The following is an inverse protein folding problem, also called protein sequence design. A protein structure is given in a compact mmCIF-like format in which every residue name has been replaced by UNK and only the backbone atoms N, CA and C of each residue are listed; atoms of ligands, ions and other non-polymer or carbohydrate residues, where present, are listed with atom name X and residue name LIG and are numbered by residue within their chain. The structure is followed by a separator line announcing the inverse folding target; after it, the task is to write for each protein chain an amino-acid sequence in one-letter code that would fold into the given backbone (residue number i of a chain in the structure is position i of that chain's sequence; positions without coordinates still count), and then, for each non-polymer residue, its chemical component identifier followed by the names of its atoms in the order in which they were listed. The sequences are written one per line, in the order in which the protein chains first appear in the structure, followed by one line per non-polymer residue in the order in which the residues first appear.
data_IF_788972333708
#
_entry.id   IF_788972333708
#
_cell.length_a   1.000
_cell.length_b   1.000
_cell.length_c   1.000
_cell.angle_alpha   90.00
_cell.angle_beta   90.00
_cell.angle_gamma   90.00
#
_symmetry.space_group_name_H-M   'P 1'
#
loop_
_entity.id
_entity.type
_entity.pdbx_description
1 polymer ?
#
# COMPACT_ATOMS: atom_id res chain seq x y z
N UNK A 1 -11.77 -12.51 -13.49
CA UNK A 1 -12.69 -11.48 -13.79
C UNK A 1 -13.50 -11.47 -12.77
N UNK A 2 -12.90 -10.66 -11.81
CA UNK A 2 -13.58 -10.66 -10.22
C UNK A 2 -14.87 -10.12 -10.60
N UNK A 3 -16.01 -10.94 -9.60
CA UNK A 3 -17.36 -10.71 -9.59
C UNK A 3 -18.34 -10.70 -10.60
N UNK A 4 -17.71 -11.37 -11.66
CA UNK A 4 -18.74 -11.66 -12.54
C UNK A 4 -19.32 -13.05 -13.00
N UNK A 5 -20.48 -13.16 -12.11
CA UNK A 5 -21.25 -14.15 -12.81
C UNK A 5 -20.69 -15.04 -14.09
N UNK A 6 -21.37 -16.74 -13.80
CA UNK A 6 -20.80 -16.90 -14.89
C UNK A 6 -19.51 -17.21 -16.04
N UNK A 7 -18.23 -16.63 -14.74
CA UNK A 7 -17.06 -16.85 -15.35
C UNK A 7 -16.38 -18.19 -14.66
N UNK A 8 -16.20 -18.80 -14.87
CA UNK A 8 -15.27 -20.19 -14.34
C UNK A 8 -13.75 -19.97 -14.37
N UNK A 9 -13.04 -19.11 -15.35
CA UNK A 9 -12.08 -19.13 -15.06
C UNK A 9 -11.21 -17.87 -16.47
N UNK A 10 -10.83 -16.93 -16.69
CA UNK A 10 -9.92 -16.31 -16.98
C UNK A 10 -8.54 -16.58 -17.75
N UNK A 11 -7.85 -16.18 -18.69
CA UNK A 11 -6.43 -16.84 -19.12
C UNK A 11 -6.13 -15.74 -20.15
N UNK A 12 -4.98 -15.03 -19.63
CA UNK A 12 -4.75 -13.81 -20.52
C UNK A 12 -3.36 -14.42 -21.73
N UNK A 13 -2.99 -14.27 -22.60
CA UNK A 13 -2.07 -14.78 -23.78
C UNK A 13 -0.91 -13.63 -24.02
N UNK A 14 -1.04 -12.50 -23.67
CA UNK A 14 -0.05 -11.23 -23.26
C UNK A 14 0.46 -10.99 -22.47
N UNK A 15 2.03 -10.70 -22.45
CA UNK A 15 2.57 -10.26 -21.24
C UNK A 15 2.22 -8.59 -21.34
N UNK A 16 2.47 -8.13 -20.07
CA UNK A 16 2.79 -6.41 -19.60
C UNK A 16 3.77 -5.67 -20.74
N UNK A 17 3.03 -4.79 -21.19
CA UNK A 17 3.75 -3.95 -22.60
C UNK A 17 4.26 -4.17 -23.44
N UNK A 18 3.41 -5.69 -23.63
CA UNK A 18 3.78 -6.45 -25.20
C UNK A 18 2.63 -5.51 -26.21
N UNK A 19 4.15 -5.40 -27.42
CA UNK A 19 3.33 -4.68 -28.64
C UNK A 19 2.29 -5.62 -29.69
N UNK A 20 1.08 -5.09 -29.33
CA UNK A 20 0.19 -5.91 -30.36
C UNK A 20 -0.31 -4.96 -31.51
N UNK A 21 0.20 -5.86 -32.41
CA UNK A 21 -0.67 -5.37 -33.91
C UNK A 21 -2.46 -6.60 -34.32
N UNK A 22 -3.21 -5.11 -34.48
CA UNK A 22 -4.66 -5.43 -34.49
C UNK A 22 -4.75 -5.86 -36.13
N UNK A 23 -5.51 -6.47 -36.23
CA UNK A 23 -6.31 -6.32 -37.62
C UNK A 23 -7.72 -5.61 -37.83
N UNK A 24 -7.86 -5.43 -39.12
CA UNK A 24 -8.75 -4.60 -39.67
C UNK A 24 -10.67 -5.28 -39.43
N UNK A 25 -11.68 -4.95 -38.78
CA UNK A 25 -12.44 -5.72 -38.77
C UNK A 25 -12.72 -6.88 -39.91
N UNK A 26 -12.98 -5.98 -41.20
CA UNK A 26 -13.04 -7.01 -42.25
C UNK A 26 -12.03 -8.22 -42.68
N UNK A 27 -10.77 -8.05 -42.04
CA UNK A 27 -10.11 -8.99 -41.97
C UNK A 27 -9.90 -9.97 -41.02
N UNK A 28 -10.62 -9.96 -39.77
CA UNK A 28 -10.88 -10.46 -38.81
C UNK A 28 -12.52 -11.52 -39.41
N UNK A 29 -13.37 -10.75 -40.04
CA UNK A 29 -14.13 -11.99 -40.59
C UNK A 29 -14.31 -12.78 -41.33
N UNK A 30 -13.14 -12.30 -41.83
CA UNK A 30 -12.48 -13.79 -43.26
C UNK A 30 -11.59 -14.69 -42.53
N UNK A 31 -11.40 -14.62 -41.08
CA UNK A 31 -10.26 -15.39 -40.92
C UNK A 31 -11.42 -16.83 -40.24
N UNK A 32 -10.52 -17.79 -40.39
CA UNK A 32 -10.72 -18.95 -39.60
C UNK A 32 -10.49 -19.19 -37.65
N UNK A 33 -11.23 -19.85 -37.07
CA UNK A 33 -10.97 -19.78 -35.41
C UNK A 33 -9.52 -20.16 -35.56
N UNK A 34 -9.06 -21.07 -35.92
CA UNK A 34 -7.05 -21.13 -35.89
C UNK A 34 -6.62 -19.83 -36.30
N UNK A 35 -6.89 -19.11 -37.39
CA UNK A 35 -6.40 -17.59 -37.80
C UNK A 35 -6.59 -16.61 -37.14
N UNK A 36 -7.44 -16.70 -36.12
CA UNK A 36 -8.00 -15.71 -35.11
C UNK A 36 -7.17 -15.87 -33.77
N UNK A 37 -7.11 -17.08 -33.61
CA UNK A 37 -6.38 -17.87 -31.69
C UNK A 37 -4.77 -16.69 -31.77
N UNK A 38 -4.20 -16.36 -32.58
CA UNK A 38 -2.68 -15.39 -32.06
C UNK A 38 -2.99 -14.03 -32.15
N UNK A 39 -4.24 -13.55 -32.52
CA UNK A 39 -4.51 -12.07 -32.07
C UNK A 39 -5.12 -12.25 -31.09
N UNK A 40 -5.82 -13.08 -30.26
CA UNK A 40 -6.66 -13.40 -28.92
C UNK A 40 -5.82 -12.36 -28.01
N UNK A 41 -6.10 -12.17 -26.96
CA UNK A 41 -5.57 -11.16 -26.01
C UNK A 41 -6.03 -11.96 -24.58
N UNK A 42 -6.66 -12.51 -24.47
CA UNK A 42 -7.05 -13.76 -23.47
C UNK A 42 -8.46 -14.68 -24.08
N UNK A 43 -8.65 -15.37 -23.28
CA UNK A 43 -10.19 -16.32 -23.05
C UNK A 43 -10.54 -16.18 -21.49
N UNK A 44 -11.83 -16.64 -21.63
CA UNK A 44 -12.94 -17.02 -20.77
C UNK A 44 -13.51 -17.52 -21.03
N UNK A 45 -13.55 -18.65 -19.79
CA UNK A 45 -13.87 -19.75 -19.48
C UNK A 45 -15.30 -19.92 -18.95
N UNK A 46 -16.56 -19.33 -19.51
CA UNK A 46 -17.99 -19.54 -19.50
C UNK A 46 -18.10 -20.47 -18.50
N UNK A 47 -18.79 -20.55 -17.23
CA UNK A 47 -19.95 -21.71 -16.38
C UNK A 47 -21.12 -22.07 -16.77
N UNK A 48 -21.34 -23.29 -17.28
CA UNK A 48 -22.77 -23.84 -18.07
C UNK A 48 -23.20 -24.40 -17.02
N UNK A 49 -24.14 -24.08 -16.81
CA UNK A 49 -25.53 -24.34 -15.17
C UNK A 49 -26.78 -25.03 -15.99
N UNK A 50 -27.22 -25.78 -15.93
CA UNK A 50 -28.76 -26.39 -16.25
C UNK A 50 -29.53 -25.46 -16.27
N UNK A 51 -29.41 -24.10 -15.64
CA UNK A 51 -30.44 -23.13 -15.25
C UNK A 51 -31.02 -22.29 -16.20
N UNK A 52 -29.42 -21.86 -17.62
CA UNK A 52 -29.71 -20.89 -18.49
C UNK A 52 -28.52 -21.17 -19.79
N UNK A 53 -29.85 -20.28 -20.94
CA UNK A 53 -29.20 -21.19 -22.36
C UNK A 53 -27.33 -20.68 -22.40
N UNK A 54 -26.36 -21.22 -23.01
CA UNK A 54 -25.61 -20.77 -23.41
C UNK A 54 -25.43 -19.13 -23.50
N UNK A 55 -26.10 -18.70 -24.71
CA UNK A 55 -26.12 -17.58 -25.41
C UNK A 55 -26.32 -17.02 -24.32
N UNK A 56 -27.71 -16.51 -23.14
CA UNK A 56 -27.90 -15.64 -22.74
C UNK A 56 -26.49 -15.19 -21.79
N UNK A 57 -25.59 -16.60 -20.98
CA UNK A 57 -24.53 -15.98 -19.76
C UNK A 57 -23.19 -15.33 -21.15
N UNK A 58 -23.33 -15.78 -22.73
CA UNK A 58 -22.35 -15.47 -23.14
C UNK A 58 -23.12 -13.98 -22.95
N UNK A 59 -24.21 -13.47 -23.63
CA UNK A 59 -24.39 -11.82 -23.64
C UNK A 59 -24.60 -11.19 -22.29
N UNK A 60 -24.49 -12.23 -20.89
CA UNK A 60 -24.55 -11.20 -20.08
C UNK A 60 -23.04 -10.63 -19.69
N UNK A 61 -21.87 -12.22 -19.81
CA UNK A 61 -20.12 -11.42 -20.50
C UNK A 61 -19.80 -10.31 -21.05
N UNK A 62 -20.56 -10.09 -22.04
CA UNK A 62 -20.38 -9.69 -23.18
C UNK A 62 -20.92 -7.90 -23.08
N UNK A 63 -21.76 -7.57 -22.19
CA UNK A 63 -22.25 -6.86 -21.39
C UNK A 63 -21.20 -6.46 -20.24
N UNK A 64 -20.71 -7.32 -19.72
CA UNK A 64 -19.51 -6.96 -18.13
C UNK A 64 -18.60 -6.54 -18.99
N UNK A 65 -17.44 -7.30 -20.21
CA UNK A 65 -17.14 -6.45 -21.03
C UNK A 65 -17.07 -5.10 -21.74
N UNK A 66 -17.66 -5.19 -22.22
CA UNK A 66 -18.21 -3.86 -22.37
C UNK A 66 -18.11 -2.91 -21.34
N UNK A 67 -19.01 -2.71 -20.19
CA UNK A 67 -18.56 -1.98 -18.92
C UNK A 67 -17.30 -1.77 -18.67
N UNK A 68 -16.25 -2.73 -18.64
CA UNK A 68 -14.58 -2.69 -18.03
C UNK A 68 -14.20 -2.79 -19.10
N UNK A 69 -14.12 -2.36 -20.42
CA UNK A 69 -13.43 -2.57 -21.57
C UNK A 69 -13.63 -0.59 -22.09
N UNK A 70 -14.62 -0.29 -21.70
CA UNK A 70 -15.22 1.19 -22.51
C UNK A 70 -14.34 2.44 -22.13
N UNK A 71 -12.94 2.11 -21.68
CA UNK A 71 -11.92 2.70 -21.40
C UNK A 71 -10.95 2.35 -22.82
N UNK A 72 -10.24 3.81 -23.34
CA UNK A 72 -9.11 3.36 -24.39
C UNK A 72 -7.74 2.77 -23.52
N UNK A 73 -8.14 1.61 -23.64
CA UNK A 73 -7.11 0.26 -22.87
C UNK A 73 -5.65 0.27 -23.99
N UNK A 74 -5.69 0.67 -24.98
CA UNK A 74 -5.12 0.27 -26.23
C UNK A 74 -4.11 1.92 -26.35
N UNK A 75 -2.73 1.89 -26.18
CA UNK A 75 -1.88 3.14 -26.66
C UNK A 75 -1.92 3.05 -27.85
N UNK A 76 -1.68 3.88 -28.79
CA UNK A 76 -0.64 4.02 -30.23
C UNK A 76 1.09 3.75 -29.74
N UNK A 77 1.29 4.63 -28.40
CA UNK A 77 2.63 4.80 -28.12
C UNK A 77 2.78 3.57 -27.14
N UNK A 78 4.16 3.23 -27.32
CA UNK A 78 4.87 2.13 -26.21
C UNK A 78 4.47 2.55 -25.26
N UNK A 79 4.24 1.64 -23.88
CA UNK A 79 3.98 2.33 -22.63
C UNK A 79 5.79 2.06 -22.11
N UNK A 80 5.76 3.38 -21.40
CA UNK A 80 7.23 3.23 -21.57
C UNK A 80 7.50 2.00 -19.50
N UNK A 81 8.13 1.07 -19.62
CA UNK A 81 8.33 0.59 -19.02
C UNK A 81 8.97 1.34 -17.58
N UNK A 82 8.44 1.04 -16.38
CA UNK A 82 8.83 1.80 -15.27
C UNK A 82 9.50 0.74 -13.96
N UNK A 83 10.44 1.47 -13.53
CA UNK A 83 10.91 1.11 -12.07
C UNK A 83 10.39 1.43 -10.87
N UNK A 84 10.13 0.51 -10.01
CA UNK A 84 9.57 1.27 -8.16
C UNK A 84 11.08 0.24 -7.64
N UNK A 85 11.67 1.05 -6.67
CA UNK A 85 12.33 0.62 -5.40
C UNK A 85 11.08 0.26 -4.41
N UNK A 86 11.20 -0.97 -3.75
CA UNK A 86 10.01 -1.26 -2.59
C UNK A 86 11.46 -1.47 -1.50
N UNK A 87 11.30 -0.82 -0.13
CA UNK A 87 12.18 -1.06 0.75
C UNK A 87 11.31 -1.71 1.72
N UNK A 88 11.55 -3.26 2.63
CA UNK A 88 10.66 -3.28 3.70
C UNK A 88 9.59 -3.84 3.17
N UNK A 89 9.33 -5.04 2.22
CA UNK A 89 8.19 -5.91 1.65
C UNK A 89 7.43 -6.33 3.09
N UNK A 90 7.77 -6.38 4.18
CA UNK A 90 7.01 -7.10 4.66
C UNK A 90 6.13 -8.48 4.33
N UNK A 91 5.27 -9.38 4.90
CA UNK A 91 4.45 -10.18 4.84
C UNK A 91 3.80 -10.53 3.37
N UNK A 92 3.73 -11.62 2.81
CA UNK A 92 3.01 -11.71 1.81
C UNK A 92 1.87 -11.42 1.39
N UNK A 93 0.92 -11.81 2.66
CA UNK A 93 -0.71 -11.19 2.72
C UNK A 93 -0.59 -9.88 2.57
N UNK A 94 0.37 -8.95 3.28
CA UNK A 94 0.82 -7.12 2.98
C UNK A 94 0.42 -6.94 1.47
N UNK A 95 1.75 -7.36 0.88
CA UNK A 95 2.93 -7.38 -0.58
C UNK A 95 1.95 -7.35 -1.81
N UNK A 96 1.29 -8.78 -1.80
CA UNK A 96 0.74 -9.58 -3.04
C UNK A 96 -0.01 -8.68 -3.83
N UNK A 97 -0.95 -8.26 -3.46
CA UNK A 97 -1.79 -7.10 -4.17
C UNK A 97 -1.33 -6.07 -5.16
N UNK A 98 -0.04 -5.45 -4.34
CA UNK A 98 0.80 -4.35 -4.85
C UNK A 98 1.98 -4.56 -6.26
N UNK A 99 2.84 -6.14 -5.60
CA UNK A 99 3.45 -6.95 -6.48
C UNK A 99 2.43 -7.27 -7.93
N UNK A 100 1.96 -8.06 -7.67
CA UNK A 100 0.87 -8.14 -8.75
C UNK A 100 0.25 -6.98 -9.51
N UNK A 101 -0.21 -6.02 -8.96
CA UNK A 101 -0.36 -4.66 -9.67
C UNK A 101 0.86 -4.13 -10.60
N UNK A 102 1.91 -4.22 -9.67
CA UNK A 102 2.77 -3.85 -10.26
C UNK A 102 3.68 -4.29 -11.76
N UNK A 103 3.47 -5.71 -11.73
CA UNK A 103 3.70 -6.46 -12.60
C UNK A 103 3.01 -6.29 -14.03
N UNK A 104 1.54 -6.16 -13.32
CA UNK A 104 0.31 -6.03 -14.54
C UNK A 104 0.70 -4.62 -15.04
N UNK A 105 1.07 -4.11 -15.20
CA UNK A 105 1.34 -2.45 -14.94
C UNK A 105 2.86 -2.24 -15.57
N UNK A 106 3.54 -3.82 -15.95
CA UNK A 106 4.30 -3.36 -16.48
C UNK A 106 5.67 -2.33 -16.16
N UNK A 107 5.63 -2.69 -14.50
CA UNK A 107 6.51 -1.99 -13.62
C UNK A 107 7.60 -3.10 -12.81
N UNK A 108 8.57 -2.99 -13.06
CA UNK A 108 9.81 -3.66 -12.51
C UNK A 108 9.73 -2.84 -10.63
N UNK A 109 9.80 -4.20 -9.85
CA UNK A 109 10.15 -3.67 -8.58
C UNK A 109 11.12 -4.27 -8.60
N UNK A 110 12.14 -3.66 -7.36
CA UNK A 110 13.80 -3.76 -7.16
C UNK A 110 13.20 -4.13 -5.40
N UNK A 111 13.67 -4.86 -4.94
CA UNK A 111 13.52 -5.05 -3.29
C UNK A 111 14.19 -5.23 -2.82
N UNK A 112 14.62 -4.28 -1.25
CA UNK A 112 15.28 -3.77 -0.64
C UNK A 112 15.00 -4.18 0.29
N UNK A 113 15.27 -5.62 1.33
CA UNK A 113 15.41 -6.08 2.50
C UNK A 113 16.02 -6.90 2.91
N UNK A 114 15.88 -7.20 4.05
CA UNK A 114 16.65 -8.67 4.72
C UNK A 114 17.10 -9.27 3.69
N UNK A 115 18.27 -9.84 4.36
CA UNK A 115 18.96 -10.89 3.08
C UNK A 115 18.23 -12.61 3.53
N UNK A 116 17.73 -12.34 4.81
CA UNK A 116 17.01 -13.81 5.00
C UNK A 116 15.49 -13.87 4.54
N UNK A 117 14.79 -12.49 4.17
CA UNK A 117 13.67 -12.22 3.80
C UNK A 117 12.96 -13.12 2.67
N UNK A 118 11.69 -13.61 2.84
CA UNK A 118 11.01 -14.31 1.79
C UNK A 118 11.01 -14.27 0.55
N UNK A 119 10.71 -13.38 0.11
CA UNK A 119 11.10 -12.33 -1.41
C UNK A 119 12.51 -12.53 -2.11
N UNK A 120 13.20 -13.26 -1.30
CA UNK A 120 14.89 -13.42 -1.85
C UNK A 120 14.84 -14.85 -2.58
N UNK A 121 13.56 -15.65 -1.99
CA UNK A 121 13.52 -17.30 -2.43
C UNK A 121 13.20 -17.43 -4.56
N UNK A 122 14.20 -17.77 -5.16
CA UNK A 122 14.13 -18.09 -6.60
C UNK A 122 12.00 -17.92 -6.85
N UNK A 123 11.53 -19.35 -5.84
CA UNK A 123 10.01 -19.08 -6.59
C UNK A 123 9.32 -17.82 -6.54
N UNK A 124 9.50 -16.83 -5.55
CA UNK A 124 8.94 -15.28 -6.14
C UNK A 124 9.63 -13.99 -6.56
N UNK A 125 10.89 -15.13 -7.88
CA UNK A 125 11.34 -14.32 -8.78
C UNK A 125 10.51 -13.66 -9.73
N UNK A 126 9.51 -13.96 -9.69
CA UNK A 126 8.48 -13.46 -10.95
C UNK A 126 7.49 -12.25 -10.48
N UNK A 127 7.68 -11.93 -8.89
CA UNK A 127 7.27 -10.83 -8.45
C UNK A 127 8.59 -9.61 -8.53
N UNK A 128 9.26 -10.14 -8.83
CA UNK A 128 10.47 -8.57 -8.92
C UNK A 128 11.35 -8.74 -9.99
N UNK A 129 12.10 -7.34 -10.21
CA UNK A 129 13.21 -7.65 -11.19
C UNK A 129 14.81 -8.01 -10.59
N UNK A 130 14.52 -7.74 -9.02
CA UNK A 130 15.89 -7.58 -8.60
C UNK A 130 15.49 -7.78 -7.13
N UNK A 131 16.15 -8.55 -6.74
CA UNK A 131 16.63 -8.30 -4.60
C UNK A 131 17.73 -7.87 -4.57
N UNK A 132 17.98 -6.76 -3.47
CA UNK A 132 19.05 -6.09 -3.15
C UNK A 132 19.19 -6.36 -1.73
N UNK A 133 19.63 -7.15 -0.89
CA UNK A 133 19.81 -7.31 0.61
C UNK A 133 20.24 -5.98 0.94
N UNK A 134 19.53 -5.62 1.88
CA UNK A 134 19.86 -4.46 2.54
C UNK A 134 19.87 -4.49 4.38
N UNK A 135 20.84 -3.90 5.10
CA UNK A 135 20.69 -4.19 6.27
C UNK A 135 19.35 -3.43 7.19
N UNK A 136 18.33 -4.52 7.47
CA UNK A 136 17.10 -3.69 7.63
C UNK A 136 17.52 -3.35 9.55
N UNK A 137 18.12 -3.40 9.84
CA UNK A 137 18.92 -3.04 10.94
C UNK A 137 19.43 -1.69 10.77
N UNK A 138 18.64 -0.74 11.46
CA UNK A 138 18.83 0.50 12.57
C UNK A 138 20.37 0.47 13.21
N UNK A 139 21.67 0.90 12.73
CA UNK A 139 22.85 0.78 13.74
C UNK A 139 22.47 1.97 14.82
N UNK A 140 22.20 1.77 15.77
CA UNK A 140 21.65 2.98 16.90
C UNK A 140 22.87 3.94 17.04
N UNK A 141 23.58 4.90 16.11
CA UNK A 141 24.01 6.01 15.69
C UNK A 141 23.57 7.33 15.52
N UNK A 142 21.98 7.17 15.45
CA UNK A 142 21.46 8.33 15.01
C UNK A 142 21.08 9.14 16.44
N UNK A 143 20.68 10.00 17.05
CA UNK A 143 20.44 10.08 18.48
C UNK A 143 19.29 9.23 19.41
N UNK A 144 19.42 8.39 20.27
CA UNK A 144 18.82 7.56 21.01
C UNK A 144 17.35 7.82 21.32
N UNK A 145 16.47 8.01 20.04
CA UNK A 145 15.34 8.87 21.05
C UNK A 145 13.62 8.03 20.00
N UNK A 146 14.45 7.13 19.01
CA UNK A 146 13.37 6.45 18.59
C UNK A 146 12.63 5.01 18.39
N UNK A 147 11.70 4.36 18.96
CA UNK A 147 11.87 2.97 18.69
C UNK A 147 10.78 2.54 18.34
N UNK A 148 11.03 1.99 17.16
CA UNK A 148 10.15 0.72 15.99
C UNK A 148 10.44 0.77 14.64
N UNK A 149 11.09 -0.44 14.26
CA UNK A 149 11.63 -1.04 12.93
C UNK A 149 11.18 -0.33 11.42
N UNK A 150 10.02 -0.58 11.88
CA UNK A 150 9.05 -0.82 10.97
C UNK A 150 8.48 1.06 10.20
N UNK A 151 7.87 1.75 11.37
CA UNK A 151 7.87 3.22 11.10
C UNK A 151 8.90 4.08 10.49
N UNK A 152 10.21 3.60 11.19
CA UNK A 152 11.23 4.29 10.83
C UNK A 152 11.93 4.54 9.40
N UNK A 153 11.91 2.67 8.63
CA UNK A 153 11.94 3.26 7.66
C UNK A 153 11.31 4.12 6.54
N UNK A 154 10.31 4.94 6.30
CA UNK A 154 9.13 5.98 5.99
C UNK A 154 10.03 7.05 6.13
N UNK A 155 10.19 7.33 7.26
CA UNK A 155 11.41 8.50 7.10
C UNK A 155 12.88 8.96 6.75
N UNK A 156 13.09 7.48 6.52
CA UNK A 156 14.54 7.07 5.76
C UNK A 156 13.86 7.49 4.46
N UNK A 157 12.97 6.69 3.71
CA UNK A 157 12.38 6.23 2.61
C UNK A 157 12.28 7.82 1.80
N UNK A 158 11.54 8.97 2.61
CA UNK A 158 10.82 9.49 2.27
C UNK A 158 12.23 10.63 1.84
N UNK A 159 13.33 10.66 3.19
CA UNK A 159 14.36 11.60 2.91
C UNK A 159 15.08 11.61 1.71
N UNK A 160 15.06 9.94 1.82
CA UNK A 160 16.11 9.31 -0.06
C UNK A 160 15.45 9.39 -1.09
N UNK A 161 14.56 9.62 -1.04
CA UNK A 161 13.41 9.93 -2.22
C UNK A 161 13.46 11.46 -2.58
N UNK A 162 13.64 12.52 -1.77
CA UNK A 162 13.63 13.72 -1.36
C UNK A 162 15.22 14.11 -2.00
N UNK A 163 16.28 13.57 -1.48
CA UNK A 163 17.79 13.60 -1.99
C UNK A 163 18.00 13.22 -3.70
N UNK A 164 17.38 12.42 -3.99
CA UNK A 164 16.87 11.68 -5.14
C UNK A 164 16.01 11.96 -6.39
N UNK A 165 15.12 13.67 -5.87
CA UNK A 165 14.56 14.14 -6.64
C UNK A 165 13.21 13.75 -7.34
N UNK A 166 12.67 12.25 -6.32
CA UNK A 166 11.73 11.65 -6.72
C UNK A 166 10.45 12.33 -6.14
N UNK A 167 9.00 12.32 -6.58
CA UNK A 167 7.98 12.86 -5.87
C UNK A 167 7.67 11.82 -4.65
N UNK A 168 8.04 13.03 -3.40
CA UNK A 168 7.31 12.14 -2.10
C UNK A 168 7.19 13.36 -1.05
N UNK A 169 6.12 12.83 -0.16
CA UNK A 169 5.84 14.32 0.79
C UNK A 169 7.05 14.67 1.32
N UNK A 170 6.88 16.09 1.72
CA UNK A 170 7.77 16.67 2.45
C UNK A 170 8.49 15.78 3.33
N UNK A 171 10.13 15.64 3.93
CA UNK A 171 10.21 14.81 4.88
C UNK A 171 9.77 15.16 6.78
N UNK A 172 9.75 16.24 6.77
CA UNK A 172 8.92 17.35 7.94
C UNK A 172 7.63 16.38 8.14
N UNK A 173 6.83 16.64 6.95
CA UNK A 173 5.42 15.79 7.23
C UNK A 173 5.63 14.07 7.69
N UNK A 174 6.90 13.39 7.27
CA UNK A 174 6.67 12.05 7.66
C UNK A 174 6.73 12.04 9.38
N UNK A 175 8.34 13.18 9.58
CA UNK A 175 8.96 13.42 11.15
C UNK A 175 7.23 13.97 12.14
N UNK A 176 6.77 14.59 11.52
CA UNK A 176 5.11 14.87 12.43
C UNK A 176 4.43 14.05 12.07
N UNK A 177 3.79 12.99 11.20
CA UNK A 177 3.04 11.78 11.48
C UNK A 177 3.46 10.94 12.09
N UNK A 178 4.37 10.42 12.41
CA UNK A 178 5.16 9.39 13.29
C UNK A 178 5.42 9.90 14.62
N UNK A 179 5.66 11.30 15.21
CA UNK A 179 5.82 11.98 16.64
C UNK A 179 4.17 11.90 16.94
N UNK A 180 3.27 10.96 18.05
CA UNK A 180 2.45 11.61 18.27
C UNK A 180 2.30 13.30 19.68
N UNK A 181 3.22 13.27 19.80
CA UNK A 181 3.24 14.49 20.27
C UNK A 181 2.89 15.56 19.48
N UNK A 182 3.55 15.87 18.40
CA UNK A 182 4.01 16.73 17.93
C UNK A 182 2.20 16.95 16.81
N UNK A 183 2.12 15.90 16.30
CA UNK A 183 0.92 15.87 15.79
C UNK A 183 -0.55 16.17 16.84
N UNK A 184 -0.12 15.95 17.89
CA UNK A 184 -1.06 16.55 19.14
C UNK A 184 -0.70 17.83 19.23
N UNK A 185 0.03 18.43 19.16
CA UNK A 185 0.06 20.30 18.98
C UNK A 185 -0.84 20.80 18.09
N UNK A 186 -1.10 20.20 16.68
CA UNK A 186 -1.78 20.58 15.37
C UNK A 186 -3.49 20.75 16.09
N UNK A 187 -4.10 20.24 17.16
CA UNK A 187 -5.30 20.08 17.20
C UNK A 187 -5.06 20.51 19.10
N UNK A 188 -5.61 22.01 18.81
CA UNK A 188 -5.80 22.82 20.20
C UNK A 188 -6.84 22.20 21.45
N UNK A 189 -7.94 21.41 20.72
CA UNK A 189 -9.14 20.63 21.62
C UNK A 189 -8.37 19.18 22.31
N UNK A 190 -7.67 18.66 22.71
CA UNK A 190 -7.20 18.09 23.47
C UNK A 190 -5.78 18.47 23.87
N UNK A 191 -5.65 17.70 25.41
CA UNK A 191 -4.82 17.89 26.36
C UNK A 191 -3.93 17.10 26.22
N UNK A 192 -2.80 17.32 25.96
CA UNK A 192 -1.50 16.62 25.66
C UNK A 192 -0.35 17.11 25.94
N UNK A 193 0.71 16.26 26.57
CA UNK A 193 1.67 16.32 27.74
C UNK A 193 2.75 16.09 27.33
N UNK A 194 4.37 16.20 26.99
CA UNK A 194 5.60 15.54 27.27
C UNK A 194 6.01 15.48 28.18
N UNK A 195 6.19 14.16 28.96
CA UNK A 195 6.72 13.78 30.22
C UNK A 195 8.75 12.73 29.53
N UNK A 196 9.07 13.36 30.16
CA UNK A 196 10.63 13.55 30.35
C UNK A 196 11.41 12.47 31.26
N UNK A 197 10.91 12.33 32.08
CA UNK A 197 11.19 11.80 33.49
C UNK A 197 10.26 12.10 34.67
N UNK A 198 10.37 10.87 35.38
CA UNK A 198 9.14 10.74 36.73
C UNK A 198 9.36 12.04 37.75
N UNK A 199 10.54 12.79 37.61
CA UNK A 199 10.93 13.38 38.82
C UNK A 199 10.65 14.73 38.43
N UNK A 200 10.10 15.29 37.15
CA UNK A 200 10.29 16.78 36.53
C UNK A 200 8.53 17.22 36.48
N UNK A 201 7.71 16.53 37.39
CA UNK A 201 6.28 16.62 37.27
C UNK A 201 5.66 17.04 38.94
N UNK A 202 6.55 17.35 40.06
CA UNK A 202 6.07 17.84 41.26
C UNK A 202 5.28 19.41 41.57
N UNK A 203 5.80 20.51 40.43
CA UNK A 203 5.60 21.89 40.89
C UNK A 203 4.75 22.18 39.84
N UNK A 204 4.25 21.52 38.91
CA UNK A 204 3.01 22.62 37.70
C UNK A 204 1.53 21.96 37.89
N UNK A 205 0.83 22.88 37.94
CA UNK A 205 -0.92 22.86 38.41
C UNK A 205 -1.69 22.02 37.20
N UNK A 206 -1.82 20.52 37.33
CA UNK A 206 -2.66 20.23 37.02
C UNK A 206 -4.16 20.95 36.82
N UNK A 207 -4.67 21.46 35.79
CA UNK A 207 -6.03 21.97 35.59
C UNK A 207 -7.15 20.99 36.91
N UNK A 208 -7.72 21.73 37.86
CA UNK A 208 -8.42 21.23 38.78
C UNK A 208 -9.62 20.67 38.14
N UNK A 209 -9.97 20.89 36.99
CA UNK A 209 -11.16 20.57 36.41
C UNK A 209 -10.90 18.92 35.56
N UNK A 210 -9.49 18.62 35.92
CA UNK A 210 -9.29 16.97 35.02
C UNK A 210 -9.03 16.04 36.11
N UNK A 211 -10.11 15.66 37.17
CA UNK A 211 -9.56 14.36 37.95
C UNK A 211 -9.24 13.12 37.66
N UNK A 212 -7.56 13.58 36.56
CA UNK A 212 -6.85 12.25 36.56
C UNK A 212 -6.47 11.75 37.95
N UNK A 213 -6.33 10.15 38.19
CA UNK A 213 -5.95 9.63 38.58
C UNK A 213 -4.33 9.36 38.89
N UNK A 214 -3.38 10.48 39.76
CA UNK A 214 -2.05 9.61 39.87
C UNK A 214 -1.94 8.46 39.01
N UNK A 215 -0.95 8.33 37.99
CA UNK A 215 -0.73 7.17 37.59
C UNK A 215 0.41 7.05 37.41
N UNK A 216 1.08 6.54 38.89
CA UNK A 216 2.72 6.36 39.31
C UNK A 216 3.61 5.07 39.00
N UNK A 217 2.85 4.75 38.03
CA UNK A 217 3.33 3.09 37.67
C UNK A 217 4.18 2.59 36.64
N UNK A 218 3.94 4.11 35.28
CA UNK A 218 4.03 3.85 34.04
C UNK A 218 5.62 3.72 33.76
N UNK A 219 6.58 4.23 34.53
CA UNK A 219 8.24 4.22 34.26
C UNK A 219 8.63 3.18 35.34
N UNK A 220 8.81 1.95 34.71
CA UNK A 220 9.69 1.05 35.10
C UNK A 220 10.50 1.07 34.16
N UNK A 221 11.97 0.15 34.08
CA UNK A 221 13.04 0.19 33.27
C UNK A 221 12.61 -0.52 32.06
N UNK A 222 11.73 -1.87 32.31
CA UNK A 222 11.40 -2.59 31.08
C UNK A 222 10.11 -1.77 30.20
N UNK A 223 9.64 -0.30 30.70
CA UNK A 223 9.21 0.42 30.02
C UNK A 223 10.02 1.12 29.25
N UNK A 224 10.57 2.24 29.91
CA UNK A 224 11.64 3.20 29.31
C UNK A 224 12.63 2.20 28.22
N UNK A 225 13.26 1.02 28.74
CA UNK A 225 13.91 0.35 27.50
C UNK A 225 12.70 -0.22 26.24
N UNK A 226 11.56 -0.47 26.16
CA UNK A 226 10.50 -0.44 25.27
C UNK A 226 10.16 0.96 24.21
N UNK A 227 9.77 1.91 25.07
CA UNK A 227 9.44 3.39 24.50
C UNK A 227 10.50 4.04 24.60
N UNK A 228 11.33 4.14 24.87
CA UNK A 228 12.42 5.72 25.35
C UNK A 228 12.41 6.27 26.82
N UNK A 229 12.74 7.10 27.02
CA UNK A 229 12.53 8.06 27.78
C UNK A 229 11.44 9.03 27.69
N UNK A 230 10.96 9.33 26.81
CA UNK A 230 9.64 10.06 26.47
C UNK A 230 8.08 9.80 26.59
N UNK A 231 7.44 9.92 27.17
CA UNK A 231 5.98 9.58 27.44
C UNK A 231 5.05 10.29 27.01
N UNK A 232 3.89 10.71 26.41
CA UNK A 232 2.93 11.45 25.69
C UNK A 232 2.03 10.92 26.87
N UNK A 233 1.37 11.77 27.86
CA UNK A 233 0.11 11.51 28.36
C UNK A 233 -0.64 12.58 27.65
N UNK A 234 -1.77 12.09 27.20
CA UNK A 234 -3.18 13.10 26.75
C UNK A 234 -4.80 12.49 27.11
N UNK A 235 -5.59 13.50 27.40
CA UNK A 235 -7.30 12.87 27.53
C UNK A 235 -7.65 11.63 26.70
N UNK A 236 -7.88 10.99 27.66
CA UNK A 236 -8.57 9.31 27.00
C UNK A 236 -9.66 9.84 26.33
N UNK A 237 -10.57 9.27 25.12
CA UNK A 237 -11.57 9.88 24.98
C UNK A 237 -12.08 8.29 24.62
N UNK A 238 -13.18 8.52 25.57
CA UNK A 238 -13.99 7.27 25.40
C UNK A 238 -15.40 7.54 24.47
N UNK A 239 -15.13 6.06 23.30
CA UNK A 239 -16.15 6.01 22.33
C UNK A 239 -15.49 5.09 21.77
N UNK A 240 -16.55 5.12 19.91
CA UNK A 240 -15.99 3.73 19.22
C UNK A 240 -14.76 4.32 18.67
N UNK A 241 -13.75 3.03 18.30
CA UNK A 241 -12.55 4.07 17.22
C UNK A 241 -12.83 2.89 15.67
N UNK A 242 -12.47 4.29 15.39
CA UNK A 242 -12.55 4.32 13.75
C UNK A 242 -11.45 4.57 12.99
N UNK A 243 -11.08 3.56 11.18
CA UNK A 243 -10.33 3.87 11.01
C UNK A 243 -10.26 4.33 9.64
N UNK A 244 -9.73 5.50 8.92
CA UNK A 244 -9.99 5.83 7.97
C UNK A 244 -8.45 6.09 6.86
N UNK A 245 -9.27 5.73 5.63
CA UNK A 245 -8.21 4.97 4.70
C UNK A 245 -8.50 6.53 3.62
N UNK A 246 -7.42 7.36 3.32
CA UNK A 246 -7.20 8.56 2.03
C UNK A 246 -6.37 8.26 1.72
N UNK A 247 -7.24 8.86 -0.14
CA UNK A 247 -5.98 9.06 -1.01
C UNK A 247 -6.09 10.68 -0.95
N UNK A 248 -4.93 11.44 -1.45
CA UNK A 248 -4.89 12.42 -1.41
C UNK A 248 -3.47 12.84 -2.92
N UNK A 249 -4.82 13.81 -3.49
CA UNK A 249 -3.98 14.09 -5.30
C UNK A 249 -4.23 15.26 -5.89
N UNK A 250 -3.16 15.96 -5.81
CA UNK A 250 -2.59 17.15 -6.17
C UNK A 250 -3.55 18.42 -4.71
N UNK A 251 -3.05 18.00 -3.80
CA UNK A 251 -3.78 18.38 -2.59
C UNK A 251 -5.15 18.18 -2.34
N UNK A 252 -5.83 17.46 -2.80
CA UNK A 252 -7.37 17.13 -2.38
C UNK A 252 -7.19 15.84 -2.22
N UNK A 253 -8.34 15.42 -1.13
CA UNK A 253 -8.61 14.35 -0.59
C UNK A 253 -9.81 13.46 -2.41
N UNK A 254 -9.38 12.21 -2.98
CA UNK A 254 -10.22 11.90 -3.95
C UNK A 254 -11.07 10.66 -3.22
N UNK A 255 -10.44 9.90 -2.19
CA UNK A 255 -10.81 9.09 -1.57
C UNK A 255 -10.71 9.12 -0.43
N UNK A 256 -12.37 8.38 0.41
CA UNK A 256 -12.26 8.29 1.69
C UNK A 256 -12.85 7.05 2.31
N UNK A 257 -12.28 6.18 3.14
CA UNK A 257 -13.63 4.93 3.18
C UNK A 257 -13.32 4.89 4.69
N UNK A 258 -14.20 5.06 5.11
CA UNK A 258 -14.02 4.70 7.14
C UNK A 258 -14.25 3.19 7.23
N UNK A 259 -13.49 2.89 7.95
CA UNK A 259 -13.56 1.13 8.49
C UNK A 259 -13.88 0.85 10.07
N UNK A 260 -14.55 -0.06 10.66
CA UNK A 260 -14.96 -0.03 11.71
C UNK A 260 -13.27 -0.92 12.14
N UNK A 261 -13.02 -0.21 13.68
CA UNK A 261 -11.85 -1.31 14.09
C UNK A 261 -12.45 -2.65 14.52
#
# INVERSE_FOLDING_TARGET
MVDCLDVAKVQGFVTPGQYIEGCTSKAYHGMSLASLLPYCYGAIVVQIDSSSSVTTKSAAINDELVKRLSFSWLTSNPIPRKRLALVGAGSLAKVQGYLLAAASLNIEMVVFDDSSHWLSDDAYRHLREEFVPLEMTMVWTWPSELQRVDEHLHTIIVHTATQLGFKTSPPESGGLAQNKFKTRQLDTNIFCRLVRSPRTDHSLPIPSSLNLPRVPLLWRESFAAWHGNEVVIETYVEGPQIDANMLLVDSGIVFFKPGLL
#
